data_IF_888974163858
#
_entry.id   IF_888974163858
#
_cell.length_a   1.000
_cell.length_b   1.000
_cell.length_c   1.000
_cell.angle_alpha   90.00
_cell.angle_beta   90.00
_cell.angle_gamma   90.00
#
_symmetry.space_group_name_H-M   'P 1'
#
loop_
_entity.id
_entity.type
_entity.pdbx_description
1 polymer ?
#
# COMPACT_ATOMS: atom_id res chain seq x y z
N UNK A 1 -14.58 -18.64 10.44
CA UNK A 1 -15.64 -18.01 10.06
C UNK A 1 -14.81 -16.84 9.94
N UNK A 2 -15.39 -15.68 9.02
CA UNK A 2 -14.88 -14.36 9.02
C UNK A 2 -14.65 -13.71 10.12
N UNK A 3 -13.58 -13.20 10.62
CA UNK A 3 -13.36 -12.28 11.89
C UNK A 3 -13.02 -10.78 11.66
N UNK A 4 -13.17 -10.20 10.20
CA UNK A 4 -12.94 -9.01 9.65
C UNK A 4 -14.49 -8.70 9.13
N UNK A 5 -15.22 -7.43 9.47
CA UNK A 5 -16.50 -6.98 8.45
C UNK A 5 -15.70 -7.10 6.47
N UNK A 6 -16.57 -7.12 5.76
CA UNK A 6 -16.33 -6.76 4.58
C UNK A 6 -16.73 -5.25 3.85
N UNK A 7 -15.82 -4.55 3.06
CA UNK A 7 -16.00 -3.51 2.50
C UNK A 7 -17.01 -3.40 2.19
N UNK A 8 -17.51 -1.80 2.18
CA UNK A 8 -18.99 -1.15 1.62
C UNK A 8 -19.23 -1.72 0.10
N UNK A 9 -20.49 -2.07 0.32
CA UNK A 9 -20.81 -2.64 -0.81
C UNK A 9 -21.59 -1.49 -1.96
N UNK A 10 -21.95 -0.36 -1.27
CA UNK A 10 -21.63 1.05 -2.85
C UNK A 10 -20.37 2.05 -2.11
N UNK A 11 -20.01 2.84 -2.65
CA UNK A 11 -19.17 3.69 -2.64
C UNK A 11 -19.79 4.98 -3.38
N UNK A 12 -19.02 6.32 -2.61
CA UNK A 12 -19.01 7.47 -3.07
C UNK A 12 -18.73 7.94 -4.22
N UNK A 13 -19.67 8.25 -5.05
CA UNK A 13 -18.86 8.66 -6.86
C UNK A 13 -17.57 9.47 -6.36
N UNK A 14 -16.54 9.78 -7.42
CA UNK A 14 -15.28 10.35 -7.40
C UNK A 14 -15.64 11.58 -8.04
N UNK A 15 -15.48 12.52 -7.00
CA UNK A 15 -15.83 13.88 -7.25
C UNK A 15 -15.16 14.65 -8.55
N UNK A 16 -13.99 14.04 -8.95
CA UNK A 16 -13.09 14.20 -10.23
C UNK A 16 -12.91 13.16 -10.93
N UNK A 17 -12.50 13.45 -12.67
CA UNK A 17 -11.90 12.06 -13.23
C UNK A 17 -10.57 11.49 -12.63
N UNK A 18 -9.70 10.79 -13.00
CA UNK A 18 -8.41 10.42 -12.96
C UNK A 18 -7.62 10.68 -13.87
N UNK A 19 -6.44 11.34 -13.89
CA UNK A 19 -5.03 11.36 -14.63
C UNK A 19 -5.37 9.95 -15.47
N UNK A 20 -5.54 10.14 -17.11
CA UNK A 20 -4.89 8.97 -17.65
C UNK A 20 -3.78 7.42 -17.14
N UNK A 21 -4.10 6.36 -16.80
CA UNK A 21 -2.68 5.76 -15.54
C UNK A 21 -2.46 5.88 -14.55
N UNK A 22 -3.85 6.37 -14.30
CA UNK A 22 -3.91 6.46 -12.35
C UNK A 22 -3.13 5.15 -11.92
N UNK A 23 -2.88 4.87 -10.68
CA UNK A 23 -2.63 3.48 -10.11
C UNK A 23 -2.71 3.61 -8.67
N UNK A 24 -3.99 2.84 -8.02
CA UNK A 24 -3.95 2.52 -6.74
C UNK A 24 -2.90 1.76 -6.44
N UNK A 25 -2.07 2.57 -5.63
CA UNK A 25 -0.53 1.58 -4.78
C UNK A 25 -0.81 1.10 -3.56
N UNK A 26 -2.07 0.44 -3.36
CA UNK A 26 -2.20 -0.33 -2.16
C UNK A 26 -3.30 -0.79 -1.73
N UNK A 27 -3.60 -1.89 -2.47
CA UNK A 27 -4.66 -3.01 -2.37
C UNK A 27 -4.60 -4.07 -1.52
N UNK A 28 -5.61 -4.94 -1.56
CA UNK A 28 -5.24 -6.73 -1.48
C UNK A 28 -6.74 -7.36 -2.08
N UNK A 29 -5.93 -8.32 -2.37
CA UNK A 29 -6.95 -9.60 -2.99
C UNK A 29 -6.93 -10.71 -2.17
N UNK A 30 -8.62 -10.84 -1.52
CA UNK A 30 -8.81 -12.14 -0.11
C UNK A 30 -9.65 -13.37 -1.18
N UNK A 31 -9.25 -14.13 -1.68
CA UNK A 31 -9.61 -15.55 -2.07
C UNK A 31 -10.42 -15.37 -2.92
N UNK A 32 -11.17 -16.30 -3.93
CA UNK A 32 -11.96 -16.61 -3.21
C UNK A 32 -11.95 -17.97 -2.50
N UNK A 33 -11.90 -18.47 -1.52
CA UNK A 33 -11.43 -19.68 -0.22
C UNK A 33 -11.68 -21.02 -1.07
N UNK A 34 -12.97 -21.02 -1.54
CA UNK A 34 -12.44 -22.27 -2.36
C UNK A 34 -11.82 -22.09 -3.68
N UNK A 35 -11.21 -21.47 -4.57
CA UNK A 35 -10.15 -21.56 -5.32
C UNK A 35 -8.68 -21.38 -4.90
N UNK A 36 -8.44 -20.22 -3.82
CA UNK A 36 -7.37 -19.49 -3.33
C UNK A 36 -7.71 -20.17 -1.75
N UNK A 37 -7.32 -20.68 -0.96
CA UNK A 37 -7.28 -20.67 0.41
C UNK A 37 -6.53 -20.00 1.17
N UNK A 38 -7.02 -19.77 2.60
CA UNK A 38 -6.78 -18.90 3.54
C UNK A 38 -5.35 -19.48 3.91
N UNK A 39 -4.09 -18.91 4.37
CA UNK A 39 -3.18 -19.47 4.78
C UNK A 39 -3.45 -20.09 6.72
N UNK A 40 -2.73 -21.35 6.70
CA UNK A 40 -2.49 -21.80 8.58
C UNK A 40 -1.45 -22.00 8.73
N UNK A 41 -1.16 -21.18 9.81
CA UNK A 41 -1.91 -20.36 10.81
C UNK A 41 -1.91 -18.90 10.04
N UNK A 42 -3.00 -17.95 10.10
CA UNK A 42 -3.21 -16.24 9.89
C UNK A 42 -3.22 -15.62 10.64
N UNK A 43 -3.28 -14.49 10.74
CA UNK A 43 -3.06 -13.40 11.31
C UNK A 43 -4.72 -12.99 12.05
N UNK A 44 -5.41 -13.18 10.89
CA UNK A 44 -6.97 -12.73 10.47
C UNK A 44 -7.23 -13.86 9.35
N UNK A 45 -8.95 -13.38 9.27
CA UNK A 45 -9.86 -14.57 8.24
C UNK A 45 -10.92 -13.41 7.76
N UNK A 46 -10.33 -12.67 6.69
CA UNK A 46 -11.59 -11.46 5.62
C UNK A 46 -12.40 -12.96 5.30
N UNK A 47 -14.04 -11.39 5.10
CA UNK A 47 -14.46 -12.34 3.78
C UNK A 47 -13.70 -12.43 2.60
N UNK A 48 -13.94 -12.91 1.21
CA UNK A 48 -13.57 -13.02 0.40
C UNK A 48 -14.17 -11.56 -0.27
N UNK A 49 -12.93 -11.21 -1.02
CA UNK A 49 -12.49 -9.82 -1.92
C UNK A 49 -11.73 -9.88 -2.88
N UNK A 50 -12.45 -11.00 -4.04
CA UNK A 50 -11.73 -11.09 -4.76
C UNK A 50 -11.17 -10.22 -6.38
N UNK A 51 -10.38 -10.44 -6.95
CA UNK A 51 -10.17 -9.56 -8.44
C UNK A 51 -11.18 -8.93 -8.97
N UNK A 52 -12.37 -9.61 -9.35
CA UNK A 52 -13.11 -9.18 -9.89
C UNK A 52 -13.95 -7.82 -9.08
N UNK A 53 -14.17 -8.23 -7.70
CA UNK A 53 -14.48 -7.40 -7.22
C UNK A 53 -14.05 -5.75 -7.40
N UNK A 54 -12.29 -5.56 -6.59
CA UNK A 54 -11.42 -4.63 -6.95
C UNK A 54 -11.35 -4.30 -8.53
N UNK A 55 -11.71 -5.23 -9.50
CA UNK A 55 -11.73 -4.56 -10.65
C UNK A 55 -12.97 -3.55 -10.95
N UNK A 56 -14.20 -4.42 -10.72
CA UNK A 56 -15.61 -3.42 -10.27
C UNK A 56 -15.67 -1.88 -9.91
N UNK A 57 -14.62 -2.35 -8.35
CA UNK A 57 -14.50 -0.58 -7.99
C UNK A 57 -13.35 0.25 -8.98
N UNK A 58 -12.17 -0.52 -9.09
CA UNK A 58 -11.46 0.32 -9.63
C UNK A 58 -11.82 0.82 -11.11
N UNK A 59 -13.13 0.52 -11.35
CA UNK A 59 -13.55 1.16 -12.69
C UNK A 59 -14.53 2.12 -12.27
N UNK A 60 -15.06 1.92 -11.41
CA UNK A 60 -15.50 3.18 -10.79
C UNK A 60 -15.31 4.27 -10.10
N UNK A 61 -13.93 4.49 -9.62
CA UNK A 61 -13.18 5.07 -9.15
C UNK A 61 -12.33 6.09 -9.72
N UNK A 62 -12.30 5.16 -11.63
CA UNK A 62 -11.23 5.73 -12.55
C UNK A 62 -9.98 4.96 -12.57
N UNK A 63 -9.65 4.26 -11.36
CA UNK A 63 -8.16 3.88 -11.41
C UNK A 63 -8.08 2.62 -12.82
N UNK A 64 -7.02 2.64 -13.59
CA UNK A 64 -6.56 1.82 -14.99
C UNK A 64 -5.54 0.73 -14.45
N UNK A 65 -4.51 1.25 -13.32
CA UNK A 65 -3.79 0.18 -12.80
C UNK A 65 -3.99 0.33 -11.35
N UNK A 66 -2.74 -1.05 -10.83
CA UNK A 66 -3.08 -1.05 -9.61
C UNK A 66 -2.04 -1.84 -8.74
N UNK A 67 -1.44 -1.67 -7.46
CA UNK A 67 -0.17 -2.60 -6.67
C UNK A 67 -1.00 -3.14 -5.76
N UNK A 68 -0.84 -4.43 -5.99
CA UNK A 68 -1.62 -5.98 -5.35
C UNK A 68 -0.55 -5.86 -3.88
N UNK A 69 -0.81 -5.64 -2.88
CA UNK A 69 0.12 -6.35 -1.88
C UNK A 69 -0.11 -7.23 -1.37
N UNK A 70 0.49 -8.37 -1.13
CA UNK A 70 0.09 -9.43 -0.67
C UNK A 70 -0.41 -9.39 0.48
N UNK A 71 -1.94 -10.37 0.88
CA UNK A 71 -2.01 -10.02 2.21
C UNK A 71 -1.67 -11.10 3.20
N UNK A 72 -1.20 -10.49 4.41
CA UNK A 72 -1.03 -11.46 5.85
C UNK A 72 -2.35 -12.68 5.91
N UNK A 73 -3.64 -12.91 5.62
CA UNK A 73 -4.60 -13.67 5.07
C UNK A 73 -3.67 -15.24 4.50
N UNK A 74 -3.35 -14.67 3.18
CA UNK A 74 -2.87 -16.05 2.25
C UNK A 74 -1.22 -16.13 2.64
N UNK A 75 -0.49 -15.34 3.45
CA UNK A 75 0.84 -15.73 4.07
C UNK A 75 1.56 -15.70 2.73
N UNK A 76 2.49 -16.49 2.57
CA UNK A 76 3.48 -16.80 1.52
C UNK A 76 3.06 -17.04 0.06
N UNK A 77 1.63 -17.80 -0.13
CA UNK A 77 1.25 -18.47 -0.85
C UNK A 77 0.47 -16.87 -1.59
N UNK A 78 1.23 -17.10 -2.74
CA UNK A 78 0.72 -15.70 -3.83
C UNK A 78 0.04 -16.31 -4.89
N UNK A 79 -0.79 -17.26 -4.91
CA UNK A 79 -1.48 -17.79 -5.64
C UNK A 79 -2.63 -16.71 -6.40
N UNK A 80 -3.77 -16.11 -5.57
CA UNK A 80 -4.41 -15.14 -5.72
C UNK A 80 -3.77 -13.81 -6.20
N UNK A 81 -2.70 -13.61 -5.77
CA UNK A 81 -2.09 -12.55 -6.09
C UNK A 81 -1.60 -12.58 -8.10
N UNK A 82 -0.80 -13.94 -8.01
CA UNK A 82 -0.08 -14.27 -9.02
C UNK A 82 -1.46 -13.99 -10.44
N UNK A 83 -2.54 -14.85 -9.49
CA UNK A 83 -4.17 -15.25 -10.93
C UNK A 83 -4.03 -13.67 -10.91
N UNK A 84 -4.35 -12.33 -10.05
CA UNK A 84 -5.16 -11.58 -10.53
C UNK A 84 -4.12 -10.82 -11.14
N UNK A 85 -2.86 -10.62 -11.23
CA UNK A 85 -1.95 -10.28 -12.19
C UNK A 85 -2.03 -10.87 -13.69
N UNK A 86 -2.18 -11.82 -13.40
CA UNK A 86 -1.73 -12.62 -15.32
C UNK A 86 -3.35 -12.34 -15.20
N UNK A 87 -5.06 -11.70 -15.11
CA UNK A 87 -6.21 -11.62 -15.18
C UNK A 87 -5.55 -9.77 -15.61
N UNK A 88 -5.00 -8.89 -14.81
CA UNK A 88 -4.98 -7.84 -15.35
C UNK A 88 -3.56 -7.29 -16.43
N UNK A 89 -3.08 -8.45 -17.12
CA UNK A 89 -2.29 -8.41 -18.27
C UNK A 89 -1.12 -6.74 -18.15
N UNK A 90 -0.59 -6.63 -17.53
CA UNK A 90 0.63 -5.98 -17.17
C UNK A 90 -0.14 -4.43 -16.36
N UNK A 91 -1.32 -3.91 -16.26
CA UNK A 91 -1.87 -3.39 -15.54
C UNK A 91 -1.92 -2.95 -14.23
N UNK A 92 -1.02 -4.06 -13.49
CA UNK A 92 -0.71 -4.58 -12.50
C UNK A 92 0.36 -5.31 -11.55
N UNK A 93 0.87 -4.59 -10.58
CA UNK A 93 1.78 -4.74 -9.69
C UNK A 93 1.78 -5.67 -8.82
N UNK A 94 2.73 -6.04 -8.34
CA UNK A 94 2.48 -6.86 -6.46
C UNK A 94 3.89 -6.57 -5.55
N UNK A 95 3.39 -6.27 -4.49
CA UNK A 95 4.47 -6.50 -3.76
C UNK A 95 4.09 -8.06 -2.70
N UNK A 96 5.09 -8.74 -2.76
CA UNK A 96 5.39 -10.48 -2.20
C UNK A 96 5.10 -10.00 -0.74
N UNK A 97 4.89 -11.07 0.16
CA UNK A 97 5.15 -12.03 1.51
C UNK A 97 6.64 -12.82 1.02
N UNK A 98 7.53 -13.00 1.14
CA UNK A 98 8.24 -13.85 1.12
C UNK A 98 9.13 -14.50 2.42
N UNK A 99 8.65 -15.99 2.52
CA UNK A 99 9.69 -16.59 3.29
C UNK A 99 11.12 -16.19 3.77
N UNK A 100 11.98 -16.20 4.83
CA UNK A 100 13.54 -15.33 4.97
C UNK A 100 14.52 -16.41 3.78
N UNK A 101 14.34 -17.49 3.79
CA UNK A 101 15.16 -18.92 2.50
C UNK A 101 14.68 -18.57 1.51
N UNK A 102 13.43 -17.89 0.95
CA UNK A 102 13.58 -17.52 -0.60
C UNK A 102 14.56 -17.13 -1.71
N UNK A 103 14.59 -17.89 -2.43
CA UNK A 103 16.05 -18.52 -3.21
C UNK A 103 15.86 -17.03 -4.38
N UNK A 104 17.19 -16.63 -5.23
CA UNK A 104 17.35 -16.16 -6.29
C UNK A 104 16.16 -16.41 -7.65
N UNK A 105 16.20 -17.76 -7.67
CA UNK A 105 15.67 -18.18 -8.65
C UNK A 105 13.59 -18.05 -8.33
N UNK A 106 13.40 -18.45 -7.25
CA UNK A 106 11.80 -17.12 -6.73
C UNK A 106 11.61 -16.28 -6.83
N UNK A 107 12.95 -15.30 -6.64
CA UNK A 107 12.82 -14.02 -6.76
C UNK A 107 12.67 -13.61 -8.44
N UNK A 108 13.16 -14.42 -9.24
CA UNK A 108 13.37 -13.94 -10.41
C UNK A 108 11.82 -14.67 -11.32
N UNK A 109 11.80 -15.49 -10.93
CA UNK A 109 10.06 -15.91 -11.25
C UNK A 109 9.46 -15.31 -10.69
N UNK A 110 8.95 -14.22 -9.93
CA UNK A 110 7.92 -13.57 -9.47
C UNK A 110 8.36 -12.00 -10.57
N UNK A 111 10.08 -11.89 -10.53
CA UNK A 111 9.82 -10.20 -11.15
C UNK A 111 9.11 -10.39 -12.84
N UNK A 112 9.27 -11.53 -13.38
CA UNK A 112 8.89 -11.79 -14.59
C UNK A 112 7.05 -11.79 -14.61
N UNK A 113 6.67 -12.30 -13.65
CA UNK A 113 5.35 -12.43 -13.28
C UNK A 113 4.34 -10.76 -13.35
N UNK A 114 5.51 -9.64 -12.53
CA UNK A 114 5.15 -8.59 -12.44
C UNK A 114 5.29 -8.07 -10.71
N UNK A 115 6.03 -8.56 -10.17
CA UNK A 115 6.52 -8.37 -8.83
C UNK A 115 7.49 -7.73 -9.14
N UNK A 116 7.37 -6.34 -7.97
CA UNK A 116 8.23 -5.26 -8.12
C UNK A 116 8.95 -5.08 -6.52
N UNK A 117 8.43 -5.90 -5.59
CA UNK A 117 9.11 -5.67 -4.04
C UNK A 117 8.45 -7.01 -2.88
N UNK A 118 9.09 -6.64 -1.79
CA UNK A 118 8.14 -7.44 -0.59
C UNK A 118 7.88 -6.20 0.54
N UNK A 119 7.28 -7.35 1.42
CA UNK A 119 6.44 -6.41 2.41
C UNK A 119 6.94 -6.88 3.72
N UNK A 120 7.28 -6.53 4.91
CA UNK A 120 7.56 -6.61 5.88
C UNK A 120 6.85 -5.64 7.30
N UNK A 121 6.21 -6.52 7.98
CA UNK A 121 5.05 -5.81 9.29
C UNK A 121 6.26 -5.82 10.21
N UNK A 122 6.13 -4.75 11.04
CA UNK A 122 6.56 -4.09 11.99
C UNK A 122 5.08 -3.77 12.84
N UNK A 123 3.98 -4.05 12.77
CA UNK A 123 3.14 -3.58 13.79
C UNK A 123 2.93 -4.70 15.00
N UNK A 124 3.03 -4.71 15.98
CA UNK A 124 3.17 -5.68 16.98
C UNK A 124 2.01 -6.30 17.04
N UNK A 125 1.06 -6.15 16.81
CA UNK A 125 -0.51 -7.52 17.03
C UNK A 125 -0.31 -7.80 15.83
N UNK A 126 -0.04 -7.71 14.74
CA UNK A 126 -0.03 -8.21 13.86
C UNK A 126 0.76 -9.51 13.14
N UNK A 127 1.73 -9.48 13.88
CA UNK A 127 2.96 -10.26 14.09
C UNK A 127 4.47 -9.48 13.06
N UNK A 128 5.21 -9.28 14.24
CA UNK A 128 6.06 -8.98 13.80
C UNK A 128 7.26 -9.65 12.72
N UNK A 129 7.47 -8.79 12.27
CA UNK A 129 8.49 -9.31 11.06
C UNK A 129 9.73 -8.95 11.92
N UNK A 130 10.98 -9.82 11.68
CA UNK A 130 12.19 -9.38 12.34
C UNK A 130 13.31 -8.45 11.28
N UNK A 131 13.75 -7.36 11.82
CA UNK A 131 14.75 -6.39 11.09
C UNK A 131 16.19 -7.51 10.36
N UNK A 132 16.10 -8.17 10.89
CA UNK A 132 17.42 -9.28 10.42
C UNK A 132 16.59 -9.84 9.27
N UNK A 133 15.40 -10.25 9.03
CA UNK A 133 14.98 -10.98 8.02
C UNK A 133 15.02 -9.81 6.36
N UNK A 134 14.57 -8.32 6.92
CA UNK A 134 14.58 -7.79 6.02
C UNK A 134 15.95 -7.31 5.49
N UNK A 135 16.76 -7.34 6.45
CA UNK A 135 18.28 -6.83 6.32
C UNK A 135 18.79 -7.70 5.43
N UNK A 136 18.16 -9.72 5.72
CA UNK A 136 18.87 -10.69 4.71
C UNK A 136 18.15 -10.02 3.37
N UNK A 137 17.03 -10.46 2.99
CA UNK A 137 16.54 -9.95 1.89
C UNK A 137 16.87 -8.73 0.84
N UNK A 138 17.01 -7.61 1.56
CA UNK A 138 17.73 -6.86 0.88
C UNK A 138 18.37 -6.87 -0.16
N UNK A 139 19.38 -7.45 0.20
CA UNK A 139 20.70 -7.78 -0.76
C UNK A 139 20.40 -8.56 -1.66
N UNK A 140 19.33 -9.90 -1.51
CA UNK A 140 18.79 -10.53 -2.45
C UNK A 140 17.93 -10.17 -3.20
N UNK A 141 17.13 -9.00 -3.50
CA UNK A 141 16.09 -7.94 -4.05
C UNK A 141 16.87 -7.24 -4.76
N UNK A 142 18.11 -6.57 -4.51
CA UNK A 142 18.83 -5.36 -4.93
C UNK A 142 18.97 -5.76 -6.78
N UNK A 143 19.84 -6.77 -7.36
CA UNK A 143 19.96 -6.85 -8.53
C UNK A 143 18.49 -6.71 -9.55
N UNK A 144 17.19 -7.30 -9.09
CA UNK A 144 16.01 -6.71 -9.41
C UNK A 144 15.32 -5.84 -9.42
N UNK A 145 16.48 -4.73 -8.88
CA UNK A 145 15.78 -3.16 -8.50
C UNK A 145 14.30 -3.42 -8.11
N UNK A 146 14.03 -3.85 -7.14
CA UNK A 146 13.32 -4.24 -6.01
C UNK A 146 12.66 -3.34 -4.89
N UNK A 147 11.92 -3.32 -4.86
CA UNK A 147 12.05 -2.34 -3.02
C UNK A 147 11.20 -3.10 -2.19
N UNK A 148 11.54 -2.53 -0.79
CA UNK A 148 10.93 -2.78 0.18
C UNK A 148 9.82 -2.09 1.11
N UNK A 149 7.94 -2.22 0.90
CA UNK A 149 7.20 -1.77 1.56
C UNK A 149 7.59 -2.27 3.37
N UNK A 150 7.23 -1.44 4.09
CA UNK A 150 7.17 -1.41 5.46
C UNK A 150 5.87 -1.05 6.09
N UNK A 151 4.98 -1.47 6.68
CA UNK A 151 3.69 -1.95 7.77
C UNK A 151 4.45 -1.33 9.03
N UNK A 152 4.53 -0.15 9.77
CA UNK A 152 4.52 -0.13 10.84
C UNK A 152 3.66 0.38 11.78
N UNK A 153 4.03 1.11 13.00
CA UNK A 153 3.28 1.82 13.99
C UNK A 153 4.28 3.09 14.40
N UNK A 154 3.28 3.83 14.96
CA UNK A 154 4.23 5.16 16.00
C UNK A 154 5.08 4.85 16.20
N UNK A 155 4.70 3.74 17.49
CA UNK A 155 5.61 3.64 18.19
C UNK A 155 7.03 2.84 18.27
N UNK A 156 7.06 2.00 16.04
CA UNK A 156 8.38 1.33 16.47
C UNK A 156 8.85 2.32 15.27
N UNK A 157 7.90 3.02 14.30
CA UNK A 157 8.70 3.90 13.42
C UNK A 157 9.91 4.62 13.66
N UNK A 158 10.27 5.41 14.87
CA UNK A 158 11.68 6.47 15.43
C UNK A 158 12.52 5.15 15.30
N UNK A 159 12.64 3.74 15.85
CA UNK A 159 13.57 2.85 15.59
C UNK A 159 14.00 2.33 14.20
N UNK A 160 13.16 2.25 13.64
CA UNK A 160 13.72 1.71 11.99
C UNK A 160 13.43 2.67 11.19
N UNK A 161 12.94 4.17 11.05
CA UNK A 161 13.84 4.92 10.01
C UNK A 161 15.38 5.21 9.55
N UNK A 162 15.80 5.56 10.85
CA UNK A 162 17.39 5.03 10.70
C UNK A 162 17.63 3.67 10.12
N UNK A 163 17.09 2.95 9.95
CA UNK A 163 18.07 1.59 9.88
C UNK A 163 17.45 1.28 8.23
N UNK A 164 16.17 1.66 7.79
CA UNK A 164 15.90 2.03 6.96
C UNK A 164 16.22 2.55 5.33
N UNK A 165 16.83 3.72 6.09
CA UNK A 165 17.83 4.79 5.35
C UNK A 165 19.39 3.85 4.88
N UNK A 166 19.93 2.32 5.90
CA UNK A 166 20.38 1.74 5.40
C UNK A 166 21.24 1.08 4.28
N UNK A 167 19.21 0.73 3.84
CA UNK A 167 18.84 -0.32 2.77
C UNK A 167 19.84 -0.03 1.83
N UNK A 168 20.29 -1.62 0.71
CA UNK A 168 20.85 -0.99 -1.02
C UNK A 168 19.69 -0.93 -1.41
N UNK A 169 18.55 -0.94 -1.38
CA UNK A 169 17.26 -0.67 -2.46
C UNK A 169 16.60 0.17 -1.74
N UNK A 170 15.53 0.74 -2.18
CA UNK A 170 14.42 1.97 -2.01
C UNK A 170 13.42 1.24 -1.14
N UNK A 171 13.00 1.99 0.59
CA UNK A 171 11.70 1.75 0.99
C UNK A 171 10.52 2.78 0.67
N UNK A 172 9.40 1.83 1.06
CA UNK A 172 7.66 2.66 0.80
C UNK A 172 7.46 2.48 2.61
N UNK A 173 7.55 3.84 2.98
CA UNK A 173 6.37 3.37 4.43
C UNK A 173 4.99 3.44 3.87
N UNK A 174 4.14 2.66 4.38
CA UNK A 174 2.86 2.35 4.72
C UNK A 174 2.11 3.21 5.37
N UNK A 175 1.00 3.47 4.92
CA UNK A 175 -0.07 4.55 5.69
C UNK A 175 0.20 5.80 6.29
N UNK A 176 1.36 6.37 5.88
CA UNK A 176 1.79 7.68 6.45
C UNK A 176 2.44 7.28 7.77
N UNK A 177 2.84 6.10 8.00
CA UNK A 177 4.12 5.32 9.50
C UNK A 177 2.88 4.77 10.19
N UNK A 178 1.32 4.82 10.38
CA UNK A 178 0.47 4.78 11.01
C UNK A 178 0.26 5.89 12.41
N UNK A 179 1.45 6.96 11.81
CA UNK A 179 1.33 8.23 13.07
C UNK A 179 -0.16 8.78 13.35
N UNK A 180 -0.80 8.57 14.97
CA UNK A 180 -1.87 9.33 15.10
C UNK A 180 -2.35 10.70 14.92
N UNK A 181 -3.39 10.96 14.07
CA UNK A 181 -3.72 12.07 13.73
C UNK A 181 -4.13 13.70 14.71
N UNK A 182 -4.59 13.09 16.33
CA UNK A 182 -4.28 13.62 17.03
C UNK A 182 -2.85 14.14 17.08
N UNK A 183 -1.95 13.73 17.15
CA UNK A 183 -0.37 14.57 17.09
C UNK A 183 -0.34 15.65 16.02
N UNK A 184 -1.41 15.45 15.00
CA UNK A 184 -0.99 16.09 13.95
C UNK A 184 0.40 16.49 13.25
N UNK A 185 0.41 16.82 12.00
CA UNK A 185 1.76 17.39 11.63
C UNK A 185 2.82 17.88 11.91
N UNK A 186 2.45 18.02 13.43
CA UNK A 186 3.79 18.44 14.17
C UNK A 186 4.58 17.61 15.03
N UNK A 187 3.54 16.46 15.49
CA UNK A 187 4.19 15.32 15.74
C UNK A 187 5.63 14.80 15.48
N UNK A 188 6.18 14.52 16.61
CA UNK A 188 7.87 14.44 16.31
C UNK A 188 8.28 13.27 15.30
N UNK A 189 7.56 12.23 15.36
CA UNK A 189 7.87 10.99 14.61
C UNK A 189 7.00 11.13 12.64
N UNK A 190 5.77 12.25 12.90
CA UNK A 190 5.59 12.45 11.41
C UNK A 190 6.58 13.44 11.12
N UNK A 191 6.63 13.96 11.78
CA UNK A 191 8.24 15.14 11.13
C UNK A 191 9.36 14.31 10.89
N UNK A 192 10.06 13.22 11.24
CA UNK A 192 11.33 12.28 10.92
C UNK A 192 10.45 11.89 9.68
N UNK A 193 9.20 11.29 9.19
CA UNK A 193 8.76 10.97 8.17
C UNK A 193 8.95 11.68 7.15
N UNK A 194 8.24 12.86 7.41
CA UNK A 194 8.81 14.07 6.74
C UNK A 194 10.12 14.46 6.11
N UNK A 195 10.88 14.29 7.12
CA UNK A 195 12.00 14.75 6.49
C UNK A 195 13.11 13.69 6.02
N UNK A 196 12.11 12.43 5.65
CA UNK A 196 12.57 11.58 4.50
C UNK A 196 12.69 12.35 3.41
N UNK A 197 12.05 13.27 2.96
CA UNK A 197 12.13 13.89 1.50
C UNK A 197 13.23 14.41 0.90
N UNK A 198 14.79 14.04 1.86
CA UNK A 198 15.67 14.33 1.56
C UNK A 198 16.85 13.11 0.89
N UNK A 199 15.73 11.63 1.70
CA UNK A 199 16.14 10.31 1.05
C UNK A 199 16.12 10.16 -0.20
N UNK A 200 17.18 9.72 -1.44
CA UNK A 200 16.51 9.11 -2.44
C UNK A 200 15.77 8.32 -2.88
N UNK A 201 16.18 7.27 -1.89
CA UNK A 201 15.51 5.83 -2.10
C UNK A 201 13.88 5.95 -1.17
N UNK A 202 13.35 6.69 -0.41
CA UNK A 202 12.30 6.37 0.30
C UNK A 202 11.03 7.41 -0.06
N UNK A 203 10.01 6.56 0.10
CA UNK A 203 8.74 6.52 -0.35
C UNK A 203 7.79 6.79 0.82
N UNK A 204 6.75 7.49 0.09
CA UNK A 204 5.59 7.17 2.00
C UNK A 204 4.34 7.15 0.90
N UNK A 205 3.12 5.90 1.36
CA UNK A 205 1.82 6.02 0.85
C UNK A 205 0.76 6.83 2.12
N UNK A 206 0.04 7.59 0.49
CA UNK A 206 -1.18 7.80 1.04
C UNK A 206 -2.34 7.11 1.47
N UNK A 207 -2.22 6.01 2.12
CA UNK A 207 -3.40 5.93 2.70
C UNK A 207 -3.78 5.10 3.64
N UNK A 208 -4.95 4.67 3.73
CA UNK A 208 -5.14 3.85 5.36
C UNK A 208 -5.52 5.21 6.37
N UNK A 209 -6.33 5.91 5.78
CA UNK A 209 -6.70 7.34 6.59
C UNK A 209 -7.53 6.84 7.74
N UNK A 210 -8.54 6.25 7.27
CA UNK A 210 -9.55 5.37 8.81
C UNK A 210 -8.06 4.80 9.69
N UNK A 211 -6.99 4.26 9.28
CA UNK A 211 -5.67 3.60 10.56
C UNK A 211 -4.71 4.70 11.10
N UNK A 212 -4.62 6.00 10.74
CA UNK A 212 -4.28 6.73 11.29
C UNK A 212 -5.55 7.97 12.21
N UNK A 213 -6.82 7.63 11.90
CA UNK A 213 -7.72 8.72 12.39
C UNK A 213 -7.79 8.00 14.03
N UNK A 214 -8.09 9.18 14.60
CA UNK A 214 -8.26 8.79 16.05
C UNK A 214 -9.06 8.87 16.88
N UNK A 215 -10.09 9.80 15.63
CA UNK A 215 -11.83 9.58 15.56
C UNK A 215 -12.94 8.62 14.89
N UNK A 216 -11.49 7.58 14.06
CA UNK A 216 -12.19 6.30 13.36
C UNK A 216 -13.71 6.73 12.93
N UNK A 217 -14.08 8.36 12.75
CA UNK A 217 -15.45 8.60 11.73
C UNK A 217 -15.28 8.87 10.51
N UNK A 218 -15.97 8.75 9.65
CA UNK A 218 -16.20 8.89 8.17
C UNK A 218 -16.19 10.81 8.40
N UNK A 219 -15.80 10.85 7.28
CA UNK A 219 -14.23 10.68 6.12
C UNK A 219 -13.06 10.90 6.83
N UNK A 220 -12.61 10.67 8.21
CA UNK A 220 -11.51 10.75 8.84
C UNK A 220 -10.90 11.91 8.50
N UNK A 221 -11.63 13.28 8.78
CA UNK A 221 -10.94 14.35 8.45
C UNK A 221 -9.69 14.94 9.41
N UNK A 222 -9.85 14.53 10.13
CA UNK A 222 -8.53 14.80 11.82
C UNK A 222 -7.33 14.25 10.99
N UNK A 223 -7.49 13.27 10.38
CA UNK A 223 -6.19 12.80 9.15
C UNK A 223 -5.70 13.67 8.15
N UNK A 224 -6.55 14.65 7.64
CA UNK A 224 -6.55 15.22 6.64
C UNK A 224 -4.75 16.13 6.83
N UNK A 225 -4.78 16.78 8.20
CA UNK A 225 -3.23 17.56 8.05
C UNK A 225 -2.07 17.10 7.88
N UNK A 226 -2.03 15.65 8.03
CA UNK A 226 -0.76 14.43 7.78
C UNK A 226 -1.15 14.45 6.23
N UNK A 227 -1.97 14.63 6.03
CA UNK A 227 -2.29 14.31 3.95
C UNK A 227 -1.29 15.43 3.54
N UNK A 228 -1.95 16.78 3.90
CA UNK A 228 -1.30 17.64 3.21
C UNK A 228 -0.16 18.51 3.25
N UNK A 229 0.63 17.92 4.77
CA UNK A 229 2.03 17.91 5.25
C UNK A 229 2.63 17.29 4.44
N UNK A 230 2.17 16.32 3.84
CA UNK A 230 2.72 14.88 2.82
C UNK A 230 3.03 15.68 1.25
N UNK A 231 1.69 15.92 1.45
CA UNK A 231 1.89 16.71 -0.09
C UNK A 231 2.56 18.48 -0.37
N UNK A 232 2.69 19.01 0.29
CA UNK A 232 3.56 20.20 0.74
C UNK A 232 4.98 19.86 0.56
N UNK A 233 5.37 18.63 1.56
CA UNK A 233 6.92 18.11 1.91
C UNK A 233 7.58 17.15 0.89
N UNK A 234 6.70 16.46 0.29
CA UNK A 234 7.67 15.35 -0.66
C UNK A 234 7.25 14.67 -1.89
N UNK A 235 6.12 15.50 -2.55
CA UNK A 235 5.32 15.14 -3.91
C UNK A 235 6.31 14.16 -4.64
N UNK A 236 7.01 14.43 -5.03
CA UNK A 236 8.08 13.51 -5.76
C UNK A 236 8.32 11.99 -5.21
N UNK A 237 7.51 12.03 -3.76
CA UNK A 237 8.13 10.55 -3.26
C UNK A 237 6.70 10.27 -2.61
N UNK A 238 5.39 10.02 -3.33
CA UNK A 238 4.48 10.01 -2.82
C UNK A 238 3.51 9.38 -3.48
N UNK A 239 3.19 8.09 -3.00
CA UNK A 239 1.99 7.28 -3.47
C UNK A 239 0.72 7.44 -2.97
N UNK A 240 -0.13 6.93 -3.95
CA UNK A 240 -1.90 6.38 -3.08
C UNK A 240 -2.19 5.61 -3.55
N UNK A 241 -3.06 5.16 -2.45
CA UNK A 241 -3.56 4.24 -2.32
C UNK A 241 -5.31 3.71 -1.95
N UNK A 242 -6.15 2.99 -2.02
CA UNK A 242 -7.27 2.58 -1.73
C UNK A 242 -7.53 1.57 0.47
N UNK A 243 -6.47 1.02 0.12
CA UNK A 243 -6.54 -0.39 1.26
C UNK A 243 -7.30 -1.24 1.07
N UNK A 244 -7.94 -1.23 0.18
CA UNK A 244 -9.60 -1.79 0.12
C UNK A 244 -9.10 -3.54 0.02
N UNK A 245 -10.04 -4.52 0.62
CA UNK A 245 -11.16 -4.27 1.21
C UNK A 245 -10.93 -4.38 2.45
N UNK A 246 -10.06 -3.31 3.00
CA UNK A 246 -9.97 -2.63 4.56
C UNK A 246 -10.01 -3.89 5.50
N UNK A 247 -8.95 -4.37 5.38
CA UNK A 247 -8.94 -5.91 6.85
C UNK A 247 -8.24 -5.02 8.12
N UNK A 248 -9.03 -5.26 9.34
CA UNK A 248 -8.88 -4.78 10.92
C UNK A 248 -9.17 -3.59 10.81
N UNK A 249 -10.11 -3.47 10.44
CA UNK A 249 -10.93 -1.53 10.88
C UNK A 249 -11.62 -1.37 12.25
N UNK A 250 -10.97 -0.54 12.95
CA UNK A 250 -11.05 -0.19 14.31
C UNK A 250 -12.31 1.00 14.47
N UNK A 251 -13.10 1.54 13.42
CA UNK A 251 -13.78 2.45 13.81
C UNK A 251 -14.99 2.07 11.98
N UNK A 252 -15.55 3.43 11.56
CA UNK A 252 -16.41 3.16 10.67
C UNK A 252 -15.36 2.42 9.55
N UNK A 253 -15.78 1.54 8.77
CA UNK A 253 -15.90 0.92 7.49
C UNK A 253 -15.61 2.08 6.36
N UNK A 254 -14.59 2.15 5.50
CA UNK A 254 -14.27 3.47 4.71
C UNK A 254 -15.15 3.12 3.75
N UNK A 255 -15.23 4.22 3.23
CA UNK A 255 -16.01 4.38 1.85
C UNK A 255 -14.53 4.95 0.66
N UNK A 256 -14.21 3.83 -0.24
CA UNK A 256 -13.21 4.40 -1.12
C UNK A 256 -13.26 5.48 -1.88
N UNK A 257 -14.46 6.01 -2.31
CA UNK A 257 -14.96 6.92 -2.45
C UNK A 257 -14.98 8.19 -1.76
N UNK A 258 -14.95 8.64 -1.02
CA UNK A 258 -14.89 9.93 0.19
C UNK A 258 -13.46 9.51 0.38
N UNK A 259 -12.64 8.60 0.48
CA UNK A 259 -11.25 8.40 0.90
C UNK A 259 -10.08 9.04 -0.68
N UNK A 260 -11.07 8.83 -1.73
CA UNK A 260 -10.51 9.09 -3.13
C UNK A 260 -10.34 10.94 -3.19
N UNK A 261 -11.86 11.11 -2.67
CA UNK A 261 -12.42 12.80 -2.65
C UNK A 261 -11.87 13.60 -1.51
N UNK A 262 -11.45 12.75 -0.67
CA UNK A 262 -10.14 13.65 0.48
C UNK A 262 -9.12 13.80 -0.16
N UNK A 263 -8.70 13.20 -0.76
CA UNK A 263 -7.27 13.00 -1.83
C UNK A 263 -7.81 14.43 -2.48
N UNK A 264 -8.44 13.94 -3.52
CA UNK A 264 -8.65 15.31 -4.46
C UNK A 264 -8.69 16.57 -4.25
N UNK A 265 -9.42 16.63 -3.02
CA UNK A 265 -9.77 18.47 -2.59
C UNK A 265 -8.90 18.43 -2.02
N UNK A 266 -7.54 17.72 -1.58
CA UNK A 266 -6.55 18.35 -0.81
C UNK A 266 -5.41 18.19 -1.65
N UNK A 267 -5.38 17.69 -3.08
CA UNK A 267 -4.62 18.00 -4.33
C UNK A 267 -5.41 18.83 -5.16
N UNK A 268 -5.60 19.77 -5.66
CA UNK A 268 -6.07 20.33 -6.31
C UNK A 268 -5.67 20.45 -7.61
N UNK A 269 -4.37 20.18 -8.13
CA UNK A 269 -3.58 21.01 -8.96
C UNK A 269 -3.34 19.32 -9.94
N UNK A 270 -3.89 19.08 -10.91
CA UNK A 270 -3.99 18.34 -12.11
C UNK A 270 -2.59 17.93 -12.50
N UNK A 271 -1.19 19.14 -12.21
CA UNK A 271 0.04 18.25 -12.29
C UNK A 271 0.33 17.47 -11.19
N UNK A 272 0.16 18.08 -9.61
CA UNK A 272 0.63 16.68 -8.60
C UNK A 272 -0.28 15.61 -8.62
N UNK A 273 -1.74 15.81 -9.02
CA UNK A 273 -2.19 14.73 -9.25
C UNK A 273 -1.52 13.53 -10.00
N UNK A 274 -1.24 13.77 -11.40
CA UNK A 274 -0.37 13.28 -12.18
C UNK A 274 1.09 12.81 -11.66
N UNK A 275 1.46 13.45 -11.02
CA UNK A 275 2.60 13.12 -10.40
C UNK A 275 2.49 11.28 -9.52
N UNK A 276 1.65 11.97 -8.61
CA UNK A 276 1.87 11.22 -7.44
C UNK A 276 1.18 9.45 -7.65
N UNK A 277 -0.16 10.14 -8.82
CA UNK A 277 -1.53 8.60 -9.19
C UNK A 277 -0.54 7.97 -10.39
N UNK A 278 0.71 8.85 -11.34
CA UNK A 278 0.65 8.18 -12.54
C UNK A 278 2.23 7.94 -12.26
N UNK A 279 2.67 9.25 -12.52
CA UNK A 279 4.30 9.21 -12.92
C UNK A 279 5.34 8.71 -11.63
N UNK A 280 4.94 8.52 -10.51
CA UNK A 280 5.31 8.56 -9.24
C UNK A 280 5.62 6.85 -9.19
N UNK A 281 4.27 6.30 -9.25
CA UNK A 281 4.34 5.01 -8.84
C UNK A 281 4.96 4.34 -10.89
N UNK A 282 4.66 4.88 -11.79
CA UNK A 282 5.75 4.58 -13.00
C UNK A 282 6.88 4.84 -12.02
N UNK A 283 7.96 4.97 -12.06
CA UNK A 283 9.09 5.46 -11.70
C UNK A 283 9.24 3.75 -10.34
N UNK A 284 8.53 3.89 -9.53
CA UNK A 284 8.55 3.16 -8.53
C UNK A 284 8.26 1.28 -8.82
N UNK A 285 7.23 1.43 -9.49
CA UNK A 285 7.27 -0.09 -9.92
C UNK A 285 7.24 -0.70 -11.25
N UNK A 286 7.52 0.44 -11.77
CA UNK A 286 8.05 -0.05 -13.29
C UNK A 286 6.89 -0.48 -14.43
N UNK A 287 6.21 0.29 -14.21
CA UNK A 287 4.94 -0.10 -15.31
C UNK A 287 5.27 0.18 -16.46
N UNK A 288 4.79 -0.38 -17.66
CA UNK A 288 5.25 -0.10 -18.96
C UNK A 288 4.42 1.32 -19.43
N UNK A 289 5.72 1.88 -20.21
CA UNK A 289 4.91 3.13 -20.68
C UNK A 289 3.75 3.11 -20.88
N UNK A 290 2.91 3.72 -20.68
CA UNK A 290 0.88 3.94 -21.15
C UNK A 290 1.14 4.08 -22.74
N UNK A 291 0.38 3.30 -23.15
CA UNK A 291 0.52 3.24 -24.74
C UNK A 291 -0.76 4.59 -25.41
N UNK A 292 0.00 5.27 -26.04
CA UNK A 292 -0.86 6.40 -26.94
C UNK A 292 -2.22 6.16 -27.32
#
# INVERSE_FOLDING_TARGET
MPDCAPPLARITPPSDALPPGACDSHFHVFGPASVFPYAEPRPYTPPDAPFEQLRALHRQLGFTRGVIVQPGCHGYDMSATLDALRKGQGQYRAIALLPADATPARIAELDRQGVRGVRYNFVAHLGNSGWEELAAMAPRIAPFGWHVCVHSDEASLPALLPRLKTLPVPFVVDHMGRVAASGGAANPVFQALLALRSHPGAWVKISGLDRVSSTGARPFQDGETLVAALLETMPDRLLWGTDWPHPNVAGEMPDDGELLNTFLRLCPDPAMRRRILVDNPDRLYRFAPLRA
#
